data_IF_865779497821
#
_entry.id   IF_865779497821
#
_cell.length_a   1.000
_cell.length_b   1.000
_cell.length_c   1.000
_cell.angle_alpha   90.00
_cell.angle_beta   90.00
_cell.angle_gamma   90.00
#
_symmetry.space_group_name_H-M   'P 1'
#
loop_
_entity.id
_entity.type
_entity.pdbx_description
1 polymer ?
#
# COMPACT_ATOMS: atom_id res chain seq x y z
N UNK A 1 12.46 -11.93 7.49
CA UNK A 1 11.30 -11.63 6.87
C UNK A 1 11.54 -11.25 5.40
N UNK A 2 9.94 -11.80 4.48
CA UNK A 2 9.87 -11.40 3.41
C UNK A 2 10.42 -10.43 2.51
N UNK A 3 10.10 -9.09 3.09
CA UNK A 3 10.42 -7.75 3.13
C UNK A 3 11.69 -7.53 2.80
N UNK A 4 11.61 -8.24 3.53
CA UNK A 4 14.11 -7.64 3.79
C UNK A 4 14.42 -8.87 2.76
N UNK A 5 14.44 -9.81 2.61
CA UNK A 5 14.64 -10.49 1.83
C UNK A 5 14.77 -9.90 -0.10
N UNK A 6 13.22 -9.19 -0.34
CA UNK A 6 13.20 -8.35 -1.40
C UNK A 6 14.10 -7.01 -1.38
N UNK A 7 14.30 -6.49 -0.33
CA UNK A 7 15.29 -5.68 -0.29
C UNK A 7 16.72 -5.58 -0.25
N UNK A 8 17.06 -6.69 0.14
CA UNK A 8 18.53 -7.09 -0.24
C UNK A 8 19.07 -7.67 -1.57
N UNK A 9 17.87 -8.16 -2.26
CA UNK A 9 17.43 -8.54 -4.12
C UNK A 9 17.33 -7.53 -5.30
N UNK A 10 17.69 -6.14 -4.09
CA UNK A 10 17.96 -5.13 -5.20
C UNK A 10 16.21 -4.02 -5.01
N UNK A 11 15.04 -4.45 -4.67
CA UNK A 11 13.89 -4.02 -4.73
C UNK A 11 13.91 -2.81 -4.19
N UNK A 12 13.63 -1.50 -4.69
CA UNK A 12 13.77 0.23 -4.06
C UNK A 12 12.77 0.69 -2.91
N UNK A 13 11.49 0.06 -3.37
CA UNK A 13 10.69 -0.05 -2.34
C UNK A 13 9.80 -1.29 -2.13
N UNK A 14 9.43 -1.99 -1.60
CA UNK A 14 8.24 -2.96 -1.16
C UNK A 14 6.93 -2.68 -0.34
N UNK A 15 5.53 -3.04 -1.06
CA UNK A 15 5.24 -2.76 -0.16
C UNK A 15 4.36 -4.02 0.36
N UNK A 16 4.30 -4.50 1.39
CA UNK A 16 3.27 -5.64 1.90
C UNK A 16 2.42 -5.34 3.00
N UNK A 17 1.16 -6.14 2.99
CA UNK A 17 0.14 -6.37 3.88
C UNK A 17 0.73 -6.97 4.96
N UNK A 18 -0.09 -6.69 6.42
CA UNK A 18 0.49 -6.87 7.74
C UNK A 18 -0.45 -8.03 8.17
N UNK A 19 -1.36 -8.20 7.46
CA UNK A 19 -2.66 -9.71 7.80
C UNK A 19 -3.46 -9.62 6.06
N UNK A 20 -4.09 -10.61 6.50
CA UNK A 20 -5.38 -10.75 4.88
C UNK A 20 -5.95 -9.96 5.12
N UNK A 21 -6.35 -9.25 3.65
CA UNK A 21 -7.39 -8.05 3.63
C UNK A 21 -8.42 -8.67 2.75
N UNK A 22 -9.68 -8.40 2.99
CA UNK A 22 -10.87 -8.08 1.77
C UNK A 22 -10.34 -8.04 0.08
N UNK A 23 -10.60 -8.87 -0.72
CA UNK A 23 -10.14 -8.57 -2.18
C UNK A 23 -10.76 -7.73 -2.73
N UNK A 24 -11.56 -7.21 -2.27
CA UNK A 24 -12.52 -5.70 -3.09
C UNK A 24 -11.95 -4.41 -2.51
N UNK A 25 -11.65 -4.55 -1.33
CA UNK A 25 -10.83 -2.97 -0.21
C UNK A 25 -9.08 -3.15 -1.14
N UNK A 26 -8.93 -4.24 -0.92
CA UNK A 26 -7.24 -4.46 -1.78
C UNK A 26 -7.06 -4.14 -3.41
N UNK A 27 -7.86 -4.65 -3.98
CA UNK A 27 -8.47 -4.01 -5.25
C UNK A 27 -8.51 -2.36 -5.55
N UNK A 28 -9.57 -1.83 -4.31
CA UNK A 28 -9.48 -0.26 -4.56
C UNK A 28 -8.50 0.23 -4.05
N UNK A 29 -7.76 -0.14 -3.10
CA UNK A 29 -6.33 0.34 -2.48
C UNK A 29 -5.45 0.25 -3.79
N UNK A 30 -5.14 -0.86 -4.33
CA UNK A 30 -3.98 -1.25 -5.54
C UNK A 30 -4.02 0.28 -6.47
N UNK A 31 -5.58 -0.02 -7.10
CA UNK A 31 -6.01 0.67 -8.33
C UNK A 31 -5.70 2.59 -7.83
N UNK A 32 -6.18 2.93 -6.86
CA UNK A 32 -5.73 3.99 -6.39
C UNK A 32 -4.19 4.33 -6.45
N UNK A 33 -3.45 3.34 -5.31
CA UNK A 33 -2.01 4.01 -5.28
C UNK A 33 -1.33 3.49 -6.46
N UNK A 34 -1.54 2.48 -7.50
CA UNK A 34 -0.79 2.51 -9.19
C UNK A 34 -1.33 3.85 -9.99
N UNK A 35 -2.38 4.26 -9.89
CA UNK A 35 -2.46 5.44 -10.16
C UNK A 35 -2.08 7.02 -9.94
N UNK A 36 -1.87 6.48 -9.12
CA UNK A 36 -0.97 7.97 -8.31
C UNK A 36 0.56 7.64 -8.58
N UNK A 37 1.27 6.52 -8.06
CA UNK A 37 2.09 6.23 -8.64
C UNK A 37 2.99 6.50 -10.02
N UNK A 38 2.35 5.70 -10.94
CA UNK A 38 2.10 6.39 -12.39
C UNK A 38 2.30 7.67 -12.69
N UNK A 39 1.69 8.51 -11.81
CA UNK A 39 1.32 10.05 -11.90
C UNK A 39 2.93 10.83 -11.67
N UNK A 40 3.90 9.84 -10.89
CA UNK A 40 5.25 10.22 -10.50
C UNK A 40 5.10 10.75 -9.14
N UNK A 41 4.03 10.42 -8.63
CA UNK A 41 3.86 10.76 -6.86
C UNK A 41 4.90 9.44 -6.35
N UNK A 42 5.55 10.00 -4.87
CA UNK A 42 6.19 9.02 -3.73
C UNK A 42 5.18 7.67 -3.72
N UNK A 43 5.73 6.58 -3.23
CA UNK A 43 5.37 5.83 -2.72
C UNK A 43 4.93 5.88 -1.66
N UNK A 44 5.00 6.88 -0.85
CA UNK A 44 4.60 6.85 0.73
C UNK A 44 2.91 8.09 0.58
N UNK A 45 3.06 8.88 -0.92
CA UNK A 45 2.56 10.01 -0.95
C UNK A 45 1.01 9.47 -2.04
N UNK A 46 1.55 8.11 -2.71
CA UNK A 46 0.43 6.98 -3.27
C UNK A 46 -0.09 6.32 -2.14
N UNK A 47 0.73 5.55 -1.42
CA UNK A 47 -0.26 5.24 -0.66
C UNK A 47 -1.03 5.73 0.60
N UNK A 48 -0.94 6.87 1.14
CA UNK A 48 -1.53 7.35 1.60
C UNK A 48 -2.80 8.06 1.23
N UNK A 49 -2.65 8.20 -0.26
CA UNK A 49 -3.92 8.78 -1.04
C UNK A 49 -5.29 7.58 -1.15
N UNK A 50 -4.41 5.92 -1.45
CA UNK A 50 -4.90 4.81 -1.47
C UNK A 50 -5.82 4.73 -0.18
N UNK A 51 -4.82 4.65 1.19
CA UNK A 51 -5.67 4.40 2.44
C UNK A 51 -6.32 5.35 2.73
N UNK A 52 -6.31 6.53 2.28
CA UNK A 52 -7.71 7.72 2.36
C UNK A 52 -8.77 7.53 1.96
N UNK A 53 -8.61 7.07 0.39
CA UNK A 53 -9.60 6.45 -0.85
C UNK A 53 -10.53 5.63 0.28
N UNK A 54 -9.69 4.63 0.78
CA UNK A 54 -10.77 3.46 1.76
C UNK A 54 -11.53 4.23 2.67
N UNK A 55 -10.86 4.89 3.64
CA UNK A 55 -11.23 6.01 4.88
C UNK A 55 -12.36 6.65 4.82
N UNK A 56 -13.03 6.76 3.79
CA UNK A 56 -13.87 7.92 3.04
C UNK A 56 -14.77 7.35 2.18
N UNK A 57 -14.74 5.57 2.64
CA UNK A 57 -16.14 5.03 1.85
C UNK A 57 -16.28 4.36 3.32
N UNK A 58 -17.80 4.44 3.67
CA UNK A 58 -18.40 3.53 4.63
C UNK A 58 -18.44 2.28 5.00
N UNK A 59 -18.33 1.31 3.48
CA UNK A 59 -17.63 0.10 3.92
C UNK A 59 -16.85 -0.28 4.29
N UNK A 60 -15.59 0.62 3.77
CA UNK A 60 -13.91 0.12 4.08
C UNK A 60 -13.41 0.97 5.34
N UNK A 61 -13.90 1.53 5.96
CA UNK A 61 -13.69 2.88 7.13
C UNK A 61 -12.69 1.90 8.35
N UNK A 62 -13.42 1.19 8.72
CA UNK A 62 -12.54 0.07 9.43
C UNK A 62 -11.13 0.05 9.07
N UNK A 63 -10.13 0.27 9.95
CA UNK A 63 -8.59 0.24 10.42
C UNK A 63 -7.98 -1.37 9.62
N UNK A 64 -9.16 -2.14 9.47
CA UNK A 64 -8.60 -3.41 8.98
C UNK A 64 -8.78 -3.24 7.67
N UNK A 65 -9.39 -2.19 6.85
CA UNK A 65 -9.07 -2.62 5.40
C UNK A 65 -7.60 -1.96 4.83
N UNK A 66 -7.74 -0.87 5.16
CA UNK A 66 -6.47 0.22 5.04
C UNK A 66 -5.56 0.68 5.74
N UNK A 67 -5.49 -0.15 7.26
CA UNK A 67 -4.52 0.15 7.70
C UNK A 67 -3.44 -1.09 7.86
N UNK A 68 -3.78 -2.07 6.97
CA UNK A 68 -2.96 -3.01 6.60
C UNK A 68 -1.37 -3.14 5.63
N UNK A 69 -1.58 -1.88 4.93
CA UNK A 69 -0.59 -2.06 3.96
C UNK A 69 0.52 -1.12 4.66
N UNK A 70 2.16 -1.57 4.56
CA UNK A 70 2.82 -0.89 4.68
C UNK A 70 4.06 -0.50 3.44
N UNK A 71 4.09 0.10 3.15
CA UNK A 71 5.56 0.64 2.43
C UNK A 71 7.08 0.95 3.13
N UNK A 72 8.02 0.22 2.77
CA UNK A 72 9.57 -0.42 3.35
C UNK A 72 9.75 -0.11 2.24
N UNK A 73 11.24 1.42 2.16
CA UNK A 73 12.12 1.41 1.40
C UNK A 73 13.34 1.02 2.06
N UNK A 74 14.33 0.70 1.30
CA UNK A 74 15.45 0.23 1.02
C UNK A 74 16.34 0.78 1.33
N UNK A 75 17.26 0.64 2.42
CA UNK A 75 18.41 1.60 2.71
C UNK A 75 19.54 2.11 1.12
N UNK A 76 19.20 3.03 1.30
CA UNK A 76 20.15 3.80 0.11
C UNK A 76 21.88 3.46 0.03
#
# INVERSE_FOLDING_TARGET
GLTRAFLYAGARDVLCSLWPVSDESTKKLMETFYADWLKGKSTEEALQTAQLALLKDKATAAPFYWAAFVAVRGPR
#
